data_IF_808860362174
#
_entry.id   IF_808860362174
#
_cell.length_a   1.000
_cell.length_b   1.000
_cell.length_c   1.000
_cell.angle_alpha   90.00
_cell.angle_beta   90.00
_cell.angle_gamma   90.00
#
_symmetry.space_group_name_H-M   'P 1'
#
loop_
_entity.id
_entity.type
_entity.pdbx_description
1 polymer ?
#
# COMPACT_ATOMS: atom_id res chain seq x y z
N UNK A 1 24.50 36.41 -22.46
CA UNK A 1 23.63 36.43 -21.60
C UNK A 1 22.23 37.33 -21.43
N UNK A 2 22.20 38.34 -21.80
CA UNK A 2 20.79 39.31 -21.93
C UNK A 2 20.03 39.02 -23.13
N UNK A 3 20.41 38.14 -23.76
CA UNK A 3 19.27 37.72 -25.16
C UNK A 3 18.49 36.68 -24.64
N UNK A 4 19.51 35.94 -23.89
CA UNK A 4 18.60 34.40 -23.14
C UNK A 4 17.81 34.78 -22.35
N UNK A 5 18.27 35.81 -21.37
CA UNK A 5 17.21 36.23 -20.15
C UNK A 5 16.16 36.59 -21.09
N UNK A 6 15.77 37.43 -21.94
CA UNK A 6 14.72 37.98 -22.65
C UNK A 6 13.62 36.88 -23.86
N UNK A 7 14.39 35.75 -24.11
CA UNK A 7 14.04 34.44 -24.95
C UNK A 7 12.91 33.38 -23.45
N UNK A 8 13.63 33.93 -22.54
CA UNK A 8 13.38 32.43 -21.20
C UNK A 8 12.12 33.78 -21.01
N UNK A 9 12.32 34.69 -20.50
CA UNK A 9 10.73 35.35 -20.31
C UNK A 9 9.39 35.59 -21.13
N UNK A 10 9.65 35.30 -22.49
CA UNK A 10 8.82 35.40 -23.30
C UNK A 10 8.09 33.90 -23.39
N UNK A 11 8.92 33.09 -23.19
CA UNK A 11 8.55 31.70 -22.93
C UNK A 11 7.45 31.49 -21.89
N UNK A 12 7.55 32.21 -20.74
CA UNK A 12 6.84 31.84 -19.45
C UNK A 12 5.59 32.43 -19.42
N UNK A 13 5.22 33.65 -20.35
CA UNK A 13 4.74 34.59 -20.73
C UNK A 13 3.45 33.69 -21.26
N UNK A 14 4.16 33.21 -22.80
CA UNK A 14 3.36 32.12 -23.54
C UNK A 14 2.27 31.44 -22.80
N UNK A 15 3.69 30.38 -21.79
CA UNK A 15 3.04 29.35 -21.17
C UNK A 15 1.43 30.14 -20.37
N UNK A 16 1.85 30.85 -19.60
CA UNK A 16 0.87 31.94 -18.99
C UNK A 16 -0.92 31.71 -19.76
N UNK A 17 -0.51 32.45 -20.86
CA UNK A 17 -1.71 32.34 -21.68
C UNK A 17 -2.32 31.42 -22.09
N UNK A 18 -1.75 30.27 -22.64
CA UNK A 18 -1.89 29.08 -23.01
C UNK A 18 -2.92 28.35 -22.36
N UNK A 19 -2.40 28.37 -21.03
CA UNK A 19 -3.09 27.34 -19.59
C UNK A 19 -4.38 28.40 -19.40
N UNK A 20 -4.88 29.09 -19.57
CA UNK A 20 -6.33 29.94 -19.37
C UNK A 20 -6.81 29.89 -20.36
N UNK A 21 -6.60 29.44 -21.99
CA UNK A 21 -7.44 29.42 -22.77
C UNK A 21 -8.41 28.17 -22.41
N UNK A 22 -7.15 26.41 -22.42
CA UNK A 22 -7.12 25.54 -22.04
C UNK A 22 -8.91 25.53 -21.06
N UNK A 23 -8.56 26.20 -19.89
CA UNK A 23 -9.26 25.81 -18.75
C UNK A 23 -10.52 26.85 -18.95
N UNK A 24 -10.35 27.83 -19.91
CA UNK A 24 -11.89 28.23 -20.13
C UNK A 24 -12.62 27.68 -21.02
N UNK A 25 -12.15 26.91 -22.26
CA UNK A 25 -12.64 26.01 -23.16
C UNK A 25 -13.01 24.53 -22.19
N UNK A 26 -12.63 24.09 -21.58
CA UNK A 26 -13.25 22.79 -20.51
C UNK A 26 -14.33 23.42 -19.98
N UNK A 27 -14.01 24.39 -19.42
CA UNK A 27 -15.37 25.24 -18.37
C UNK A 27 -17.14 25.27 -19.52
N UNK A 28 -16.77 26.22 -20.26
CA UNK A 28 -17.64 26.37 -21.51
C UNK A 28 -18.74 24.83 -22.18
N UNK A 29 -17.22 23.63 -21.78
CA UNK A 29 -17.47 22.29 -22.44
C UNK A 29 -19.07 21.64 -21.24
N UNK A 30 -18.58 21.71 -20.09
CA UNK A 30 -18.91 21.41 -18.91
C UNK A 30 -20.03 21.64 -18.32
N UNK A 31 -19.81 22.82 -18.76
CA UNK A 31 -21.42 24.10 -18.25
C UNK A 31 -22.60 24.34 -19.12
N UNK A 32 -22.76 23.68 -19.96
CA UNK A 32 -23.52 23.14 -21.08
C UNK A 32 -24.10 21.55 -20.79
N UNK A 33 -23.40 20.38 -20.04
CA UNK A 33 -23.82 19.76 -19.88
C UNK A 33 -24.65 18.80 -18.67
N UNK A 34 -25.25 18.01 -18.51
CA UNK A 34 -25.69 17.16 -17.20
C UNK A 34 -24.63 16.65 -16.57
N UNK A 35 -24.70 16.14 -15.80
CA UNK A 35 -24.10 15.24 -14.51
C UNK A 35 -23.37 13.75 -15.54
N UNK A 36 -24.38 13.09 -15.72
CA UNK A 36 -24.46 12.08 -17.03
C UNK A 36 -23.89 12.24 -18.14
N UNK A 37 -24.03 13.45 -18.72
CA UNK A 37 -23.36 13.47 -19.64
C UNK A 37 -21.58 13.59 -19.81
N UNK A 38 -21.40 14.62 -18.30
CA UNK A 38 -19.96 14.54 -18.45
C UNK A 38 -18.99 13.23 -18.11
N UNK A 39 -20.13 12.61 -17.02
CA UNK A 39 -19.56 11.11 -16.65
C UNK A 39 -19.54 10.19 -17.42
N UNK A 40 -20.29 10.24 -18.74
CA UNK A 40 -20.13 9.57 -20.19
C UNK A 40 -18.77 9.78 -20.80
N UNK A 41 -18.29 10.88 -20.62
CA UNK A 41 -17.54 11.60 -21.81
C UNK A 41 -16.19 11.27 -20.94
N UNK A 42 -15.98 11.68 -19.46
CA UNK A 42 -14.89 10.81 -19.12
C UNK A 42 -14.97 9.46 -18.88
N UNK A 43 -16.24 8.41 -19.30
CA UNK A 43 -15.79 7.30 -19.53
C UNK A 43 -15.33 6.75 -20.86
N UNK A 44 -15.94 7.57 -21.73
CA UNK A 44 -15.04 7.79 -23.39
C UNK A 44 -14.09 7.50 -23.17
N UNK A 45 -13.55 8.78 -22.61
CA UNK A 45 -11.92 8.70 -22.97
C UNK A 45 -11.08 8.06 -22.21
N UNK A 46 -11.58 7.49 -21.04
CA UNK A 46 -11.06 6.21 -20.18
C UNK A 46 -11.17 5.21 -20.84
N UNK A 47 -11.83 4.96 -21.67
CA UNK A 47 -12.03 3.67 -22.54
C UNK A 47 -10.87 3.41 -23.71
N UNK A 48 -10.69 4.74 -23.81
CA UNK A 48 -9.71 5.36 -24.73
C UNK A 48 -7.77 5.08 -24.15
N UNK A 49 -7.96 5.13 -23.11
CA UNK A 49 -7.09 5.38 -21.64
C UNK A 49 -6.24 6.55 -21.81
N UNK A 50 -7.02 7.32 -22.12
CA UNK A 50 -6.74 9.11 -22.39
C UNK A 50 -7.15 9.73 -20.72
N UNK A 51 -6.03 8.75 -19.66
CA UNK A 51 -6.65 9.09 -18.44
C UNK A 51 -6.30 10.82 -18.01
N UNK A 52 -5.54 10.99 -18.30
CA UNK A 52 -5.12 12.81 -17.94
C UNK A 52 -6.73 13.58 -18.61
N UNK A 53 -6.92 13.50 -19.66
CA UNK A 53 -8.48 13.93 -20.03
C UNK A 53 -9.47 13.58 -19.44
N UNK A 54 -9.70 12.12 -18.78
CA UNK A 54 -10.77 11.84 -18.62
C UNK A 54 -10.91 11.84 -17.47
N UNK A 55 -9.63 12.36 -16.10
CA UNK A 55 -8.97 12.76 -15.27
C UNK A 55 -10.19 14.02 -14.69
N UNK A 56 -10.09 15.18 -15.89
CA UNK A 56 -10.53 16.25 -15.74
C UNK A 56 -12.23 16.23 -15.55
N UNK A 57 -13.35 15.23 -16.24
CA UNK A 57 -14.55 15.34 -16.44
C UNK A 57 -14.44 14.81 -14.98
N UNK A 58 -13.83 13.90 -14.78
CA UNK A 58 -13.72 13.13 -13.60
C UNK A 58 -14.00 14.31 -11.80
N UNK A 59 -12.58 15.17 -11.94
CA UNK A 59 -12.39 15.90 -11.09
C UNK A 59 -13.36 17.05 -11.28
N UNK A 60 -14.06 17.21 -12.40
CA UNK A 60 -15.25 18.37 -12.33
C UNK A 60 -16.35 18.00 -11.42
N UNK A 61 -16.75 17.02 -11.84
CA UNK A 61 -18.00 16.04 -11.22
C UNK A 61 -17.67 15.96 -9.32
N UNK A 62 -16.35 15.46 -9.41
CA UNK A 62 -16.08 15.29 -7.84
C UNK A 62 -16.14 16.37 -7.06
N UNK A 63 -15.69 17.55 -7.42
CA UNK A 63 -15.05 18.72 -6.88
C UNK A 63 -16.49 19.72 -6.57
N UNK A 64 -17.62 19.73 -7.97
CA UNK A 64 -18.56 20.25 -7.95
C UNK A 64 -19.72 19.81 -7.12
N UNK A 65 -19.94 18.41 -6.76
CA UNK A 65 -21.32 17.93 -6.56
C UNK A 65 -20.54 16.74 -5.40
N UNK A 66 -19.86 17.06 -4.49
CA UNK A 66 -18.96 16.14 -3.54
C UNK A 66 -19.70 15.09 -2.86
N UNK A 67 -21.14 15.08 -2.60
CA UNK A 67 -22.34 14.76 -1.78
C UNK A 67 -23.13 13.70 -2.79
N UNK A 68 -23.16 14.15 -4.34
CA UNK A 68 -23.83 13.64 -4.75
C UNK A 68 -23.47 11.96 -4.87
N UNK A 69 -24.16 11.04 -5.75
CA UNK A 69 -23.88 9.81 -5.69
C UNK A 69 -23.00 10.12 -7.20
N UNK A 70 -23.37 10.64 -8.26
CA UNK A 70 -22.29 10.63 -9.39
C UNK A 70 -20.75 11.31 -9.39
N UNK A 71 -20.71 12.31 -8.21
CA UNK A 71 -19.42 13.16 -7.64
C UNK A 71 -18.67 11.70 -6.88
N UNK A 72 -19.47 11.22 -5.76
CA UNK A 72 -18.69 10.52 -5.13
C UNK A 72 -18.26 9.22 -5.79
N UNK A 73 -18.76 8.83 -7.05
CA UNK A 73 -18.64 8.15 -7.91
C UNK A 73 -17.08 8.29 -8.88
N UNK A 74 -17.33 9.52 -9.32
CA UNK A 74 -16.56 10.56 -10.12
C UNK A 74 -15.07 10.49 -9.21
N UNK A 75 -15.15 10.82 -8.21
CA UNK A 75 -13.73 10.69 -7.07
C UNK A 75 -13.10 9.44 -7.00
N UNK A 76 -13.88 8.13 -7.38
CA UNK A 76 -12.84 6.84 -7.46
C UNK A 76 -13.05 6.86 -8.87
N UNK A 77 -13.41 7.63 -9.68
CA UNK A 77 -12.66 7.39 -11.19
C UNK A 77 -11.79 8.17 -11.32
N UNK A 78 -11.67 9.07 -10.46
CA UNK A 78 -10.27 10.21 -10.46
C UNK A 78 -8.95 9.15 -10.03
N UNK A 79 -9.08 8.51 -8.66
CA UNK A 79 -8.29 7.51 -8.45
C UNK A 79 -7.83 6.07 -9.38
N UNK A 80 -9.22 5.43 -10.43
CA UNK A 80 -8.97 4.67 -10.46
C UNK A 80 -7.93 5.15 -12.30
N UNK A 81 -7.96 6.61 -12.71
CA UNK A 81 -6.95 7.00 -13.65
C UNK A 81 -5.87 7.10 -13.19
N UNK A 82 -5.38 7.49 -12.02
CA UNK A 82 -3.96 6.97 -11.21
C UNK A 82 -3.69 6.03 -11.29
N UNK A 83 -4.26 4.53 -10.73
CA UNK A 83 -4.17 3.66 -10.89
C UNK A 83 -3.76 2.77 -12.10
N UNK A 84 -4.39 3.04 -13.04
CA UNK A 84 -4.09 2.48 -14.43
C UNK A 84 -2.77 3.05 -15.03
N UNK A 85 -2.21 4.42 -14.52
CA UNK A 85 -0.39 4.39 -15.12
C UNK A 85 0.02 2.89 -15.00
N UNK A 86 -0.19 2.18 -13.21
CA UNK A 86 1.03 1.51 -13.10
C UNK A 86 2.06 1.66 -12.75
N UNK A 87 2.55 2.90 -12.49
CA UNK A 87 3.82 3.34 -11.99
C UNK A 87 3.59 3.26 -10.55
N UNK A 88 4.68 3.92 -9.77
CA UNK A 88 5.07 3.79 -8.48
C UNK A 88 4.19 5.42 -7.89
N UNK A 89 4.73 6.50 -9.16
CA UNK A 89 3.33 7.78 -8.74
C UNK A 89 2.12 7.90 -8.69
N UNK A 90 1.75 6.88 -9.68
CA UNK A 90 0.61 6.88 -9.87
C UNK A 90 -0.42 5.87 -8.89
N UNK A 91 0.44 4.53 -8.27
CA UNK A 91 0.15 4.11 -7.25
C UNK A 91 -0.44 5.01 -5.65
N UNK A 92 0.68 5.93 -5.86
CA UNK A 92 0.84 6.68 -4.46
C UNK A 92 -0.16 7.59 -4.70
N UNK A 93 -0.55 8.21 -5.71
CA UNK A 93 -1.50 8.97 -6.02
C UNK A 93 -2.95 8.40 -5.57
N UNK A 94 -3.14 7.15 -6.14
CA UNK A 94 -4.15 6.46 -6.20
C UNK A 94 -4.50 6.09 -5.00
N UNK A 95 -3.41 5.77 -3.93
CA UNK A 95 -3.62 5.13 -2.37
C UNK A 95 -4.36 6.48 -1.72
N UNK A 96 -4.05 7.57 -1.95
CA UNK A 96 -4.30 8.51 -1.23
C UNK A 96 -5.29 8.87 -1.45
N UNK A 97 -6.18 8.77 -2.69
CA UNK A 97 -7.42 9.44 -3.03
C UNK A 97 -8.50 8.30 -2.50
N UNK A 98 -8.24 6.80 -2.92
CA UNK A 98 -9.00 5.54 -2.60
C UNK A 98 -9.36 5.69 -0.84
N UNK A 99 -7.97 5.90 -0.24
CA UNK A 99 -8.18 6.45 1.14
C UNK A 99 -8.88 7.52 1.35
N UNK A 100 -8.78 8.56 0.92
CA UNK A 100 -9.92 9.97 1.01
C UNK A 100 -11.42 9.35 1.29
N UNK A 101 -11.40 9.23 -0.03
CA UNK A 101 -13.35 8.19 -0.06
C UNK A 101 -13.15 7.46 1.24
N UNK A 102 -12.65 6.39 1.21
CA UNK A 102 -12.88 5.66 2.31
C UNK A 102 -13.58 5.46 4.14
N UNK A 103 -12.76 7.11 3.78
CA UNK A 103 -12.44 7.87 4.98
C UNK A 103 -13.42 8.93 4.93
N UNK A 104 -13.64 9.84 3.93
CA UNK A 104 -14.96 10.87 3.70
C UNK A 104 -16.46 9.96 3.51
N UNK A 105 -16.22 8.81 3.55
CA UNK A 105 -17.78 7.99 2.51
C UNK A 105 -17.79 7.17 3.60
N UNK A 106 -18.02 6.84 5.02
CA UNK A 106 -18.16 4.96 5.50
C UNK A 106 -19.18 4.45 5.06
N UNK A 107 -20.25 4.98 4.58
CA UNK A 107 -21.85 4.38 4.31
C UNK A 107 -21.86 4.45 3.34
N UNK A 108 -20.76 4.62 2.17
CA UNK A 108 -20.93 4.69 0.45
C UNK A 108 -21.09 3.30 0.19
N UNK A 109 -22.00 2.75 -0.47
CA UNK A 109 -21.89 1.28 -1.00
C UNK A 109 -20.45 0.41 -1.84
N UNK A 110 -19.81 2.17 -2.33
CA UNK A 110 -18.43 1.75 -2.83
C UNK A 110 -16.99 1.20 -2.04
N UNK A 111 -17.34 1.96 -0.79
CA UNK A 111 -16.39 2.16 0.02
C UNK A 111 -15.84 0.70 0.25
N UNK A 112 -16.11 -0.60 0.14
CA UNK A 112 -15.16 -1.90 -0.26
C UNK A 112 -14.49 -1.84 -0.99
N UNK A 113 -14.78 -1.64 -2.40
CA UNK A 113 -14.21 -1.41 -3.46
C UNK A 113 -13.06 -0.25 -3.41
N UNK A 114 -13.08 1.04 -3.14
CA UNK A 114 -12.05 1.50 -2.05
C UNK A 114 -10.95 1.31 -1.56
N UNK A 115 -11.48 0.39 -0.78
CA UNK A 115 -10.43 -0.40 0.61
C UNK A 115 -10.04 -1.40 -0.43
N UNK A 116 -10.79 -1.95 -1.16
CA UNK A 116 -9.88 -2.92 -2.11
C UNK A 116 -8.93 -2.34 -2.82
N UNK A 117 -8.91 -1.40 -3.79
CA UNK A 117 -8.20 -0.84 -4.48
C UNK A 117 -7.15 -0.32 -3.69
N UNK A 118 -7.06 0.83 -2.82
CA UNK A 118 -6.25 0.88 -1.62
C UNK A 118 -5.24 0.02 -1.32
N UNK A 119 -5.52 -1.56 -0.99
CA UNK A 119 -4.74 -2.43 -0.65
C UNK A 119 -3.94 -2.95 -2.08
N UNK A 120 -4.57 -2.89 -3.00
CA UNK A 120 -4.00 -3.30 -4.57
C UNK A 120 -3.32 -2.40 -4.89
N UNK A 121 -2.74 -1.07 -4.48
CA UNK A 121 -2.43 0.03 -4.83
C UNK A 121 -0.76 -0.46 -3.50
N UNK A 122 -1.37 -0.39 -2.22
CA UNK A 122 -0.05 -1.26 -1.35
C UNK A 122 0.44 -2.29 -2.32
N UNK A 123 -0.11 -3.40 -2.54
CA UNK A 123 0.27 -4.61 -2.86
C UNK A 123 1.34 -4.72 -3.88
N UNK A 124 0.70 -3.33 -5.16
CA UNK A 124 1.71 -3.32 -6.34
C UNK A 124 3.04 -2.63 -5.78
N UNK A 125 3.04 -2.26 -4.88
CA UNK A 125 4.82 -1.28 -4.54
C UNK A 125 5.23 -2.19 -3.53
N UNK A 126 4.86 -3.82 -3.24
CA UNK A 126 5.64 -4.61 -2.72
C UNK A 126 6.99 -5.15 -3.46
N UNK A 127 8.03 -5.01 -2.53
CA UNK A 127 9.47 -5.47 -3.06
C UNK A 127 9.53 -6.92 -2.81
N UNK A 128 9.00 -7.71 -2.10
CA UNK A 128 9.50 -8.87 -1.45
C UNK A 128 10.07 -8.83 -0.26
N UNK A 129 9.59 -10.52 0.33
CA UNK A 129 9.87 -10.97 1.92
C UNK A 129 11.37 -9.93 2.50
N UNK A 130 12.16 -9.64 1.70
CA UNK A 130 13.55 -9.56 2.05
C UNK A 130 13.80 -7.86 2.43
N UNK A 131 12.69 -7.02 1.82
CA UNK A 131 13.11 -5.54 1.88
C UNK A 131 11.87 -4.76 2.83
N UNK A 132 11.36 -3.89 2.65
CA UNK A 132 10.55 -3.02 3.14
C UNK A 132 9.35 -3.80 3.24
N UNK A 133 8.59 -4.00 4.18
CA UNK A 133 7.22 -4.43 4.13
C UNK A 133 6.24 -3.79 4.85
N UNK A 134 6.40 -2.46 4.86
CA UNK A 134 4.80 -1.38 4.85
C UNK A 134 4.04 -1.68 3.78
N UNK A 135 4.61 -1.59 2.80
CA UNK A 135 3.21 -1.92 1.34
C UNK A 135 2.63 -3.20 2.02
N UNK A 136 2.97 -4.56 2.49
CA UNK A 136 2.35 -5.62 2.50
C UNK A 136 1.51 -5.47 3.62
N UNK A 137 2.03 -5.14 4.62
CA UNK A 137 1.19 -4.64 6.24
C UNK A 137 -0.12 -3.84 5.86
N UNK A 138 0.34 -2.74 5.23
CA UNK A 138 -0.79 -1.54 4.78
C UNK A 138 -2.29 -2.42 3.97
N UNK A 139 -1.49 -3.33 2.91
CA UNK A 139 -2.26 -4.02 1.89
C UNK A 139 -3.38 -5.03 3.00
N UNK A 140 -2.37 -5.82 4.00
CA UNK A 140 -3.25 -6.55 4.74
C UNK A 140 -4.02 -5.81 5.50
N UNK A 141 -3.94 -4.85 6.47
CA UNK A 141 -4.50 -3.96 7.00
C UNK A 141 -5.99 -3.65 6.66
N UNK A 142 -5.65 -3.00 5.05
CA UNK A 142 -6.84 -2.61 4.12
C UNK A 142 -7.61 -3.63 3.99
N UNK A 143 -6.97 -5.18 3.64
CA UNK A 143 -7.69 -5.73 3.32
C UNK A 143 -8.97 -6.76 4.19
N UNK A 144 -8.16 -6.84 5.39
CA UNK A 144 -8.91 -7.41 6.65
C UNK A 144 -10.22 -6.42 6.82
N UNK A 145 -10.22 -5.28 6.65
CA UNK A 145 -11.42 -4.11 7.08
C UNK A 145 -12.28 -4.40 5.39
N UNK A 146 -11.82 -4.73 4.64
CA UNK A 146 -13.09 -5.21 3.80
C UNK A 146 -13.84 -6.77 4.18
N UNK A 147 -13.43 -7.77 4.63
CA UNK A 147 -13.63 -8.84 5.03
C UNK A 147 -14.29 -8.88 6.28
N UNK A 148 -13.52 -7.87 7.39
CA UNK A 148 -14.29 -7.83 8.59
C UNK A 148 -15.60 -6.80 8.09
N UNK A 149 -15.72 -5.72 7.85
CA UNK A 149 -16.61 -4.74 7.62
C UNK A 149 -17.89 -5.13 6.74
N UNK A 150 -17.34 -5.72 5.59
CA UNK A 150 -18.25 -6.12 4.10
C UNK A 150 -17.77 -7.45 4.05
N UNK A 151 -18.16 -8.57 4.79
CA UNK A 151 -18.02 -10.09 4.61
C UNK A 151 -18.90 -10.58 3.16
N UNK A 152 -19.57 -10.06 2.80
CA UNK A 152 -20.78 -10.51 1.45
C UNK A 152 -20.90 -9.41 0.42
N UNK A 153 -19.52 -8.49 0.38
CA UNK A 153 -19.23 -7.49 -0.43
C UNK A 153 -18.97 -8.68 -1.89
N UNK A 154 -18.71 -8.23 -3.02
CA UNK A 154 -18.33 -8.89 -4.48
C UNK A 154 -16.21 -8.65 -4.78
N UNK A 155 -16.27 -8.30 -3.80
CA UNK A 155 -14.79 -7.70 -3.48
C UNK A 155 -14.44 -8.76 -2.16
N UNK A 156 -15.04 -9.25 -1.48
CA UNK A 156 -14.78 -9.89 0.07
C UNK A 156 -13.22 -11.29 -0.64
N UNK A 157 -14.12 -12.26 -1.69
CA UNK A 157 -13.41 -13.16 -2.18
C UNK A 157 -11.50 -12.27 -2.47
N UNK A 158 -11.78 -11.63 -3.88
CA UNK A 158 -10.55 -11.08 -4.20
C UNK A 158 -9.78 -10.10 -2.51
N UNK A 159 -10.40 -10.03 -1.71
CA UNK A 159 -9.82 -9.35 -0.41
C UNK A 159 -9.04 -10.93 0.10
N UNK A 160 -9.54 -11.85 0.29
CA UNK A 160 -8.97 -12.50 0.95
C UNK A 160 -8.22 -13.39 0.45
N UNK A 161 -8.02 -13.48 -0.95
CA UNK A 161 -7.16 -14.22 -1.84
C UNK A 161 -5.89 -13.11 -1.68
N UNK A 162 -6.09 -12.12 -1.53
CA UNK A 162 -4.85 -10.80 -1.57
C UNK A 162 -4.39 -11.17 -0.36
N UNK A 163 -4.81 -11.21 0.88
CA UNK A 163 -4.76 -11.09 2.08
C UNK A 163 -3.65 -12.28 2.46
N UNK A 164 -4.03 -13.50 1.89
CA UNK A 164 -3.21 -14.59 2.21
C UNK A 164 -1.91 -14.66 1.20
N UNK A 165 -1.76 -13.32 0.50
CA UNK A 165 -0.59 -13.48 -0.66
C UNK A 165 0.41 -12.39 0.51
N UNK A 166 -0.28 -11.56 1.25
CA UNK A 166 0.36 -10.48 2.37
C UNK A 166 0.55 -11.30 3.33
N UNK A 167 -0.05 -11.74 3.89
CA UNK A 167 0.20 -13.04 5.08
C UNK A 167 1.42 -13.81 4.87
N UNK A 168 1.54 -14.59 3.64
CA UNK A 168 2.29 -15.22 3.23
C UNK A 168 3.85 -14.96 3.04
N UNK A 169 3.95 -13.59 2.18
CA UNK A 169 5.16 -12.06 2.22
C UNK A 169 5.81 -11.94 3.61
N UNK A 170 5.00 -11.95 4.42
CA UNK A 170 5.55 -11.31 5.80
C UNK A 170 6.01 -12.75 6.50
N UNK A 171 5.11 -14.00 6.74
CA UNK A 171 5.83 -14.82 6.95
C UNK A 171 7.14 -15.79 6.51
N UNK A 172 7.14 -15.26 5.08
CA UNK A 172 8.37 -15.92 4.11
C UNK A 172 9.66 -15.29 5.05
N UNK A 173 9.33 -13.56 5.32
CA UNK A 173 10.36 -12.83 5.62
C UNK A 173 10.80 -13.22 7.35
N UNK A 174 9.88 -13.89 8.13
CA UNK A 174 10.05 -14.44 9.15
C UNK A 174 11.56 -15.63 9.22
N UNK A 175 10.65 -16.34 8.30
CA UNK A 175 11.49 -17.60 8.07
C UNK A 175 12.74 -17.18 7.42
N UNK A 176 13.41 -16.60 6.73
CA UNK A 176 14.03 -16.11 6.03
C UNK A 176 14.96 -15.52 6.62
N UNK A 177 14.96 -14.58 7.30
CA UNK A 177 15.69 -14.13 8.85
C UNK A 177 15.87 -15.33 10.05
N UNK A 178 15.04 -16.68 10.42
CA UNK A 178 15.74 -17.59 10.79
C UNK A 178 16.53 -18.32 10.11
N UNK A 179 16.59 -18.33 8.79
CA UNK A 179 17.22 -19.14 8.08
C UNK A 179 18.75 -18.45 8.08
N UNK A 180 19.09 -16.96 8.05
CA UNK A 180 19.85 -16.30 7.85
C UNK A 180 20.92 -16.44 9.72
N UNK A 181 20.28 -16.30 10.50
CA UNK A 181 20.66 -16.43 12.10
C UNK A 181 20.85 -18.00 12.01
N UNK A 182 20.28 -19.34 11.94
CA UNK A 182 20.52 -20.46 11.71
C UNK A 182 22.02 -20.50 10.79
N UNK A 183 22.27 -19.88 9.63
CA UNK A 183 23.37 -19.52 9.20
C UNK A 183 24.60 -19.37 9.55
N UNK A 184 24.71 -18.09 10.64
CA UNK A 184 25.77 -17.73 11.60
C UNK A 184 25.69 -18.58 12.75
N UNK A 185 25.19 -19.34 12.81
CA UNK A 185 25.14 -20.85 14.09
C UNK A 185 24.58 -19.65 15.29
N UNK A 186 23.66 -18.73 15.32
CA UNK A 186 22.88 -17.55 15.81
C UNK A 186 21.34 -18.18 16.34
N UNK A 187 21.59 -19.39 16.94
CA UNK A 187 20.58 -20.87 17.46
C UNK A 187 19.31 -19.95 18.10
N UNK A 188 19.91 -19.05 19.22
CA UNK A 188 18.81 -18.33 19.78
C UNK A 188 18.11 -17.25 19.25
N UNK A 189 18.63 -16.69 18.23
CA UNK A 189 17.89 -15.50 17.21
C UNK A 189 17.52 -16.44 16.84
N UNK A 190 17.68 -17.49 15.92
CA UNK A 190 16.90 -17.77 14.66
C UNK A 190 15.34 -18.84 15.39
N UNK A 191 15.67 -19.44 16.78
CA UNK A 191 14.41 -19.73 17.77
C UNK A 191 13.05 -18.50 17.37
N UNK A 192 13.66 -17.53 18.05
CA UNK A 192 12.77 -16.10 18.38
C UNK A 192 12.21 -15.59 16.96
N UNK A 193 12.83 -16.24 16.09
CA UNK A 193 11.69 -15.80 14.73
C UNK A 193 11.17 -16.92 14.62
N UNK A 194 11.74 -18.15 14.85
CA UNK A 194 10.21 -19.39 14.46
C UNK A 194 9.05 -19.11 15.53
N UNK A 195 10.14 -18.62 16.49
CA UNK A 195 8.47 -19.07 17.65
C UNK A 195 7.58 -17.39 16.92
N UNK A 196 7.93 -16.54 16.73
CA UNK A 196 7.06 -15.37 16.05
C UNK A 196 6.23 -15.93 15.03
N UNK A 197 6.69 -16.50 13.83
CA UNK A 197 6.60 -17.61 12.59
C UNK A 197 5.09 -18.01 13.02
N UNK A 198 5.64 -19.27 14.00
CA UNK A 198 4.80 -20.29 14.41
C UNK A 198 2.99 -19.89 14.88
N UNK A 199 3.39 -18.67 16.10
CA UNK A 199 2.71 -17.88 16.84
C UNK A 199 1.54 -17.12 15.82
N UNK A 200 2.15 -16.54 15.12
CA UNK A 200 1.49 -15.15 13.96
C UNK A 200 0.89 -15.62 13.14
N UNK A 201 1.66 -16.49 11.96
CA UNK A 201 1.26 -17.05 11.05
C UNK A 201 1.25 -18.50 10.70
N UNK A 202 0.51 -19.42 11.49
CA UNK A 202 0.41 -21.27 12.08
C UNK A 202 0.18 -21.59 10.61
N UNK A 203 -0.67 -21.15 9.58
CA UNK A 203 -1.72 -21.67 8.71
C UNK A 203 -0.67 -21.33 7.05
N UNK A 204 0.08 -20.56 7.37
CA UNK A 204 1.41 -20.22 6.24
C UNK A 204 2.13 -21.29 5.57
N UNK A 205 2.87 -21.22 4.02
CA UNK A 205 3.13 -22.31 3.49
C UNK A 205 4.76 -22.35 4.32
N UNK A 206 5.69 -20.52 4.81
CA UNK A 206 6.45 -20.49 5.59
C UNK A 206 6.41 -21.46 6.50
N UNK A 207 5.46 -21.17 7.56
CA UNK A 207 5.37 -21.74 8.82
C UNK A 207 5.30 -23.23 8.56
N UNK A 208 4.83 -24.01 7.44
CA UNK A 208 5.28 -25.45 7.54
C UNK A 208 6.69 -25.99 6.91
N UNK A 209 6.98 -24.90 6.10
CA UNK A 209 8.61 -25.21 5.86
C UNK A 209 9.71 -24.61 6.82
N UNK A 210 9.19 -24.22 7.45
CA UNK A 210 10.42 -23.96 8.50
C UNK A 210 10.35 -25.04 9.79
N UNK A 211 9.40 -26.14 9.78
CA UNK A 211 9.31 -27.07 11.07
C UNK A 211 10.62 -27.79 10.84
N UNK A 212 11.22 -27.84 10.00
CA UNK A 212 12.89 -28.72 10.10
C UNK A 212 13.85 -27.62 10.50
N UNK A 213 13.99 -26.59 10.15
CA UNK A 213 14.54 -25.52 11.01
C UNK A 213 14.30 -25.59 12.35
N UNK A 214 13.18 -25.48 12.53
CA UNK A 214 13.25 -25.93 14.21
C UNK A 214 13.68 -26.81 14.92
N UNK A 215 13.27 -28.15 14.30
CA UNK A 215 14.19 -29.13 14.82
C UNK A 215 15.48 -29.23 15.09
N UNK A 216 15.90 -28.83 13.89
CA UNK A 216 17.45 -28.31 14.10
C UNK A 216 17.90 -27.38 14.70
N UNK A 217 17.02 -26.48 14.97
CA UNK A 217 17.49 -25.11 16.13
C UNK A 217 17.47 -25.74 17.45
N UNK A 218 16.68 -26.16 17.91
CA UNK A 218 16.04 -27.32 19.23
C UNK A 218 17.51 -28.05 19.47
N UNK A 219 18.05 -28.79 18.58
CA UNK A 219 18.87 -29.90 18.98
C UNK A 219 20.09 -29.07 19.25
N UNK A 220 20.45 -27.96 18.41
CA UNK A 220 21.84 -26.98 18.40
C UNK A 220 21.93 -26.72 19.80
N UNK A 221 20.84 -25.60 20.18
CA UNK A 221 20.38 -25.54 21.31
C UNK A 221 20.38 -26.05 23.06
N UNK A 222 19.97 -27.62 22.35
CA UNK A 222 20.35 -28.60 23.48
C UNK A 222 21.58 -29.09 23.90
N UNK A 223 22.65 -29.49 22.64
CA UNK A 223 23.72 -29.44 22.71
C UNK A 223 25.00 -28.60 23.46
N UNK A 224 24.72 -26.99 23.56
CA UNK A 224 25.26 -26.92 24.63
C UNK A 224 25.17 -26.74 26.09
N UNK A 225 26.37 -27.11 26.59
CA UNK A 225 26.27 -27.37 28.19
C UNK A 225 25.90 -26.45 28.55
N UNK A 226 24.56 -26.47 29.90
CA UNK A 226 24.28 -25.60 30.58
C UNK A 226 25.21 -24.77 30.96
N UNK A 227 25.90 -23.09 30.59
CA UNK A 227 26.64 -22.23 30.78
C UNK A 227 27.21 -22.70 32.49
N UNK A 228 28.30 -22.82 32.99
CA UNK A 228 28.38 -22.91 34.23
C UNK A 228 28.12 -21.66 35.23
N UNK A 229 27.41 -22.02 36.19
CA UNK A 229 27.17 -20.57 36.71
C UNK A 229 28.59 -19.24 36.73
N UNK A 230 28.19 -18.50 36.24
CA UNK A 230 29.37 -17.36 36.35
C UNK A 230 29.75 -17.16 37.72
N UNK A 231 31.27 -17.45 37.98
CA UNK A 231 31.34 -17.22 39.79
C UNK A 231 30.90 -16.18 40.13
N UNK A 232 30.06 -15.59 41.10
CA UNK A 232 29.66 -14.51 41.77
C UNK A 232 30.77 -13.68 41.97
N UNK A 233 30.46 -12.40 41.94
CA UNK A 233 31.73 -11.72 41.84
C UNK A 233 32.48 -11.63 43.27
N UNK A 234 33.66 -11.60 43.30
CA UNK A 234 34.26 -11.62 45.04
C UNK A 234 34.05 -10.41 45.58
N UNK A 235 33.31 -10.28 46.59
CA UNK A 235 33.19 -9.54 47.66
C UNK A 235 34.42 -8.56 47.87
N UNK A 236 33.84 -7.30 47.06
CA UNK A 236 35.61 -6.33 48.02
C UNK A 236 35.91 -6.32 49.06
N UNK A 237 36.81 -6.93 49.84
CA UNK A 237 37.12 -6.14 50.77
C UNK A 237 37.40 -4.98 51.41
N UNK A 238 36.31 -4.20 51.97
CA UNK A 238 37.01 -2.31 51.79
C UNK A 238 37.80 -2.55 53.48
N UNK A 239 38.90 -2.14 52.75
CA UNK A 239 39.99 -2.01 53.46
C UNK A 239 39.78 -0.42 54.50
N UNK A 240 39.49 -0.64 55.30
CA UNK A 240 39.70 1.08 56.18
C UNK A 240 40.81 1.06 56.08
N UNK A 241 41.31 3.24 55.66
CA UNK A 241 41.82 3.50 56.21
C UNK A 241 41.06 4.90 56.39
#
# INVERSE_FOLDING_TARGET
MRRLIALAAIVALAACTTHKKDDQSFLDQVGAQSKEQIMARGDALAQQKKWDEARKFYSFLSDTFPNDPLGRRAALKVADTFFALKDTEGYTEAQLRYKDFANRFPSDPNRPYALLMLAKCSFAQRKGPLRDLTPEREAAASLSKVLQLYPSSPYAAEAKDLLGKCTEDLAMHELLIARYYANVDAWVGARQRLDYLFANYPDSKAAKDAKPLMEKVLQKLAAVPAAAPTPAPAAQKTGKH
#
